data_IF_467458580351
#
_entry.id   IF_467458580351
#
_cell.length_a   1.000
_cell.length_b   1.000
_cell.length_c   1.000
_cell.angle_alpha   90.00
_cell.angle_beta   90.00
_cell.angle_gamma   90.00
#
_symmetry.space_group_name_H-M   'P 1'
#
loop_
_entity.id
_entity.type
_entity.pdbx_description
1 polymer ?
#
# COMPACT_ATOMS: atom_id res chain seq x y z
N UNK A 1 6.66 -7.26 -8.52
CA UNK A 1 7.07 -6.53 -9.61
C UNK A 1 6.74 -5.42 -9.70
N UNK A 2 6.98 -4.68 -8.08
CA UNK A 2 6.76 -3.30 -8.29
C UNK A 2 7.96 -2.13 -8.42
N UNK A 3 9.16 -2.69 -8.16
CA UNK A 3 10.13 -1.72 -7.73
C UNK A 3 11.05 -1.85 -9.43
N UNK A 4 11.03 -2.21 -10.51
CA UNK A 4 11.40 -1.85 -11.55
C UNK A 4 10.09 -1.43 -12.60
N UNK A 5 9.09 -1.12 -12.22
CA UNK A 5 8.12 -0.78 -12.81
C UNK A 5 8.01 0.76 -12.45
N UNK A 6 8.22 0.99 -10.79
CA UNK A 6 7.94 2.27 -10.51
C UNK A 6 9.29 3.14 -11.06
N UNK A 7 10.62 2.67 -11.26
CA UNK A 7 11.72 2.97 -12.26
C UNK A 7 11.58 2.90 -13.38
N UNK A 8 11.00 2.58 -13.91
CA UNK A 8 10.88 2.42 -15.62
C UNK A 8 9.38 4.07 -16.00
N UNK A 9 8.52 4.04 -15.01
CA UNK A 9 7.16 4.95 -14.97
C UNK A 9 8.24 6.16 -14.89
N UNK A 10 9.15 6.02 -13.67
CA UNK A 10 10.13 7.91 -13.74
C UNK A 10 10.91 8.04 -14.73
N UNK A 11 11.68 6.77 -15.40
CA UNK A 11 12.54 6.95 -16.58
C UNK A 11 12.16 7.72 -17.59
N UNK A 12 10.53 7.18 -18.02
CA UNK A 12 9.47 7.56 -19.13
C UNK A 12 8.82 8.73 -18.93
N UNK A 13 8.51 8.97 -18.28
CA UNK A 13 7.44 9.86 -18.08
C UNK A 13 8.20 11.95 -17.14
N UNK A 14 9.58 11.23 -16.17
CA UNK A 14 10.12 12.28 -15.38
C UNK A 14 9.31 13.51 -14.49
N UNK A 15 9.45 14.59 -14.91
CA UNK A 15 8.29 15.19 -13.68
C UNK A 15 7.10 15.03 -14.21
N UNK A 16 6.45 14.37 -15.15
CA UNK A 16 5.28 13.99 -15.31
C UNK A 16 4.94 12.97 -14.96
N UNK A 17 5.54 12.40 -13.80
CA UNK A 17 5.33 10.57 -13.54
C UNK A 17 4.07 10.91 -12.39
N UNK A 18 3.52 11.62 -12.07
CA UNK A 18 2.42 11.45 -10.95
C UNK A 18 1.27 10.66 -11.62
N UNK A 19 0.76 11.20 -11.99
CA UNK A 19 -0.66 10.33 -12.77
C UNK A 19 -0.49 8.88 -13.48
N UNK A 20 1.06 9.41 -14.25
CA UNK A 20 0.95 7.61 -14.56
C UNK A 20 1.45 6.38 -13.56
N UNK A 21 2.08 7.00 -12.52
CA UNK A 21 2.28 6.23 -11.55
C UNK A 21 1.14 5.33 -10.53
N UNK A 22 0.13 7.02 -10.39
CA UNK A 22 -0.96 6.25 -9.93
C UNK A 22 -1.57 5.37 -11.03
N UNK A 23 -1.86 5.69 -12.26
CA UNK A 23 -2.53 4.91 -12.52
C UNK A 23 -2.07 3.35 -12.93
N UNK A 24 -0.74 3.02 -12.77
CA UNK A 24 -0.05 1.73 -12.38
C UNK A 24 -0.16 0.87 -11.28
N UNK A 25 -0.51 2.03 -10.42
CA UNK A 25 -1.12 1.73 -8.77
C UNK A 25 -2.44 1.30 -8.55
N UNK A 26 -2.94 1.90 -9.39
CA UNK A 26 -4.48 1.26 -9.59
C UNK A 26 -4.68 -0.44 -10.38
N UNK A 27 -4.03 -0.28 -11.03
CA UNK A 27 -4.38 -1.74 -11.71
C UNK A 27 -4.16 -2.63 -10.81
N UNK A 28 -2.85 -2.59 -10.08
CA UNK A 28 -2.43 -3.61 -8.65
C UNK A 28 -3.47 -3.67 -8.01
N UNK A 29 -4.26 -2.23 -7.31
CA UNK A 29 -5.58 -2.88 -6.44
C UNK A 29 -6.78 -3.54 -6.85
N UNK A 30 -6.93 -3.25 -8.29
CA UNK A 30 -8.03 -4.22 -8.81
C UNK A 30 -7.23 -5.80 -8.72
N UNK A 31 -6.03 -5.96 -8.79
CA UNK A 31 -6.14 -7.94 -8.41
C UNK A 31 -6.21 -8.05 -6.79
N UNK A 32 -5.79 -6.94 -6.31
CA UNK A 32 -6.20 -6.79 -4.04
C UNK A 32 -7.51 -7.19 -4.10
N UNK A 33 -8.69 -6.67 -4.92
CA UNK A 33 -10.20 -6.68 -4.42
C UNK A 33 -10.69 -8.23 -5.27
N UNK A 34 -9.77 -8.74 -6.09
CA UNK A 34 -10.50 -9.90 -6.37
C UNK A 34 -10.13 -11.35 -5.73
N UNK A 35 -8.79 -10.76 -4.85
CA UNK A 35 -8.48 -11.89 -4.00
C UNK A 35 -9.31 -12.45 -3.03
N UNK A 36 -10.01 -11.86 -2.14
CA UNK A 36 -11.34 -12.16 -1.20
C UNK A 36 -12.81 -12.59 -1.59
N UNK A 37 -12.76 -11.80 -2.83
CA UNK A 37 -14.25 -12.53 -3.57
C UNK A 37 -13.91 -13.92 -3.94
N UNK A 38 -12.07 -14.15 -4.54
CA UNK A 38 -11.80 -15.53 -4.98
C UNK A 38 -11.92 -16.56 -3.90
N UNK A 39 -11.51 -16.44 -2.63
CA UNK A 39 -11.32 -16.81 -1.36
C UNK A 39 -12.66 -17.13 -0.99
N UNK A 40 -13.70 -16.61 -0.82
CA UNK A 40 -14.93 -16.39 -0.43
C UNK A 40 -15.72 -17.76 -0.59
N UNK A 41 -16.08 -18.49 -1.31
CA UNK A 41 -16.86 -20.15 -1.19
C UNK A 41 -15.44 -20.94 -1.05
N UNK A 42 -14.41 -20.83 -0.50
CA UNK A 42 -13.43 -21.68 -0.35
C UNK A 42 -13.13 -21.76 1.38
N UNK A 43 -13.85 -20.69 2.06
CA UNK A 43 -13.28 -20.51 3.76
C UNK A 43 -13.84 -21.55 4.33
N UNK A 44 -13.79 -22.49 5.23
CA UNK A 44 -14.80 -23.43 6.06
C UNK A 44 -15.86 -22.86 6.45
N UNK A 45 -17.35 -23.30 6.16
CA UNK A 45 -18.25 -23.17 6.76
C UNK A 45 -17.81 -23.00 8.97
N UNK A 46 -18.49 -21.86 9.37
CA UNK A 46 -18.12 -22.15 10.77
C UNK A 46 -19.25 -22.79 11.44
N UNK A 47 -19.00 -23.65 12.26
CA UNK A 47 -19.75 -24.56 12.95
C UNK A 47 -20.85 -24.24 13.25
N UNK A 48 -21.52 -23.24 13.33
CA UNK A 48 -23.10 -23.11 13.67
C UNK A 48 -23.85 -23.09 11.98
N UNK A 49 -23.60 -22.76 11.23
CA UNK A 49 -24.18 -22.75 9.66
C UNK A 49 -24.57 -24.06 9.31
N UNK A 50 -23.89 -25.29 9.35
CA UNK A 50 -23.57 -26.83 9.20
C UNK A 50 -24.89 -26.92 9.95
N UNK A 51 -25.41 -26.55 11.13
CA UNK A 51 -26.16 -27.35 11.88
C UNK A 51 -27.50 -26.86 12.09
N UNK A 52 -28.02 -25.71 10.92
CA UNK A 52 -28.97 -25.03 10.60
C UNK A 52 -29.23 -25.98 9.29
N UNK A 53 -28.58 -26.27 8.66
CA UNK A 53 -28.93 -27.00 7.05
C UNK A 53 -29.33 -28.12 6.76
N UNK A 54 -29.83 -29.17 7.90
CA UNK A 54 -30.04 -30.38 7.76
C UNK A 54 -30.44 -31.09 9.21
N UNK A 55 -31.61 -31.02 9.15
CA UNK A 55 -32.76 -32.04 10.42
C UNK A 55 -32.15 -32.74 11.49
N UNK A 56 -32.82 -32.90 12.65
CA UNK A 56 -32.94 -33.79 13.58
C UNK A 56 -31.70 -34.60 14.39
N UNK A 57 -31.07 -34.04 15.60
CA UNK A 57 -30.46 -34.92 16.30
C UNK A 57 -31.16 -36.41 16.59
N UNK A 58 -29.97 -37.33 16.25
CA UNK A 58 -30.18 -38.70 16.20
C UNK A 58 -29.00 -38.92 17.41
N UNK A 59 -29.38 -39.07 18.76
CA UNK A 59 -28.49 -39.60 20.07
C UNK A 59 -27.26 -40.43 19.85
N UNK A 60 -26.38 -40.93 19.18
CA UNK A 60 -25.38 -41.59 18.88
C UNK A 60 -23.86 -40.53 18.89
N UNK A 61 -23.49 -40.98 20.09
CA UNK A 61 -21.46 -41.51 20.17
C UNK A 61 -21.22 -41.79 19.13
N UNK A 62 -20.77 -41.17 18.33
CA UNK A 62 -19.67 -41.35 16.83
C UNK A 62 -18.89 -40.41 16.37
N UNK A 63 -17.53 -40.95 16.73
CA UNK A 63 -16.26 -39.97 16.67
C UNK A 63 -16.45 -39.19 15.43
N UNK A 64 -16.26 -37.94 15.56
CA UNK A 64 -16.69 -37.11 14.43
C UNK A 64 -15.40 -37.32 13.85
N UNK A 65 -15.30 -38.15 12.44
CA UNK A 65 -14.43 -37.79 11.30
C UNK A 65 -14.66 -36.38 11.09
N UNK A 66 -13.16 -35.18 11.38
CA UNK A 66 -13.05 -34.16 10.80
C UNK A 66 -13.16 -34.16 9.38
N UNK A 67 -13.95 -34.06 8.34
CA UNK A 67 -13.58 -33.59 6.51
C UNK A 67 -12.72 -32.83 6.52
N UNK A 68 -11.74 -32.91 6.55
CA UNK A 68 -10.75 -31.65 6.21
C UNK A 68 -10.29 -31.17 5.39
N UNK A 69 -11.54 -31.43 4.28
CA UNK A 69 -11.08 -31.16 3.08
C UNK A 69 -10.96 -29.58 2.75
N UNK A 70 -10.31 -28.81 3.36
CA UNK A 70 -10.37 -26.85 3.24
C UNK A 70 -10.01 -27.06 1.64
N UNK A 71 -10.65 -26.82 0.83
CA UNK A 71 -10.11 -26.89 -0.88
C UNK A 71 -9.35 -25.60 -0.71
N UNK A 72 -8.50 -24.97 -0.13
CA UNK A 72 -7.58 -23.30 -0.42
C UNK A 72 -6.91 -23.48 -1.50
N UNK A 73 -6.37 -24.66 -1.90
CA UNK A 73 -5.42 -24.85 -2.47
C UNK A 73 -5.88 -24.59 -4.33
N UNK A 74 -7.06 -24.69 -4.37
CA UNK A 74 -7.79 -23.72 -5.37
C UNK A 74 -6.78 -22.28 -5.97
N UNK A 75 -8.38 -21.66 -4.59
CA UNK A 75 -7.48 -19.90 -5.26
C UNK A 75 -6.46 -19.75 -4.87
N UNK A 76 -5.04 -20.39 -4.01
CA UNK A 76 -3.83 -20.40 -4.67
C UNK A 76 -3.27 -20.52 -6.22
N UNK A 77 -3.76 -22.08 -6.36
CA UNK A 77 -3.52 -22.01 -7.98
C UNK A 77 -4.25 -20.83 -8.68
N UNK A 78 -4.94 -19.99 -8.69
CA UNK A 78 -5.80 -19.36 -9.78
C UNK A 78 -5.12 -18.44 -9.49
N UNK A 79 -4.63 -17.55 -8.45
CA UNK A 79 -3.60 -16.36 -8.10
C UNK A 79 -2.58 -16.48 -8.49
N UNK A 80 -1.72 -17.58 -8.26
CA UNK A 80 -0.59 -18.46 -8.78
C UNK A 80 -0.54 -18.03 -10.60
N UNK A 81 -1.60 -19.04 -11.17
CA UNK A 81 -1.95 -19.04 -12.76
C UNK A 81 -1.87 -17.26 -13.18
N UNK A 82 -2.75 -16.43 -12.32
CA UNK A 82 -2.45 -15.38 -12.80
C UNK A 82 -1.22 -14.86 -12.93
N UNK A 83 -0.52 -15.00 -11.39
CA UNK A 83 0.61 -13.63 -11.29
C UNK A 83 1.37 -14.41 -12.51
N UNK A 84 1.63 -15.88 -13.11
CA UNK A 84 2.56 -16.23 -13.79
C UNK A 84 2.26 -15.87 -15.74
N UNK A 85 0.70 -15.43 -15.85
CA UNK A 85 -0.14 -15.39 -16.92
C UNK A 85 0.52 -13.65 -17.15
N UNK A 86 0.59 -12.87 -15.98
CA UNK A 86 1.28 -11.49 -16.05
C UNK A 86 2.67 -11.37 -16.79
N UNK A 87 3.37 -11.96 -15.96
CA UNK A 87 4.85 -12.47 -15.70
C UNK A 87 5.48 -12.59 -17.21
N UNK A 88 4.07 -13.85 -18.08
CA UNK A 88 4.67 -14.16 -19.38
C UNK A 88 4.50 -12.94 -20.37
N UNK A 89 2.87 -11.99 -19.89
CA UNK A 89 3.15 -10.75 -20.72
C UNK A 89 3.83 -10.03 -20.45
N UNK A 90 4.86 -9.58 -19.59
CA UNK A 90 5.73 -8.67 -19.22
C UNK A 90 6.92 -9.35 -19.96
N UNK A 91 7.11 -10.89 -20.12
CA UNK A 91 8.20 -11.21 -20.81
C UNK A 91 8.42 -10.73 -22.40
N UNK A 92 7.15 -11.55 -22.77
CA UNK A 92 6.93 -11.03 -24.16
C UNK A 92 6.97 -9.41 -24.67
N UNK A 93 6.50 -8.67 -23.78
CA UNK A 93 6.68 -6.97 -23.73
C UNK A 93 8.19 -6.94 -23.80
N UNK A 94 9.25 -7.38 -23.47
CA UNK A 94 10.83 -7.52 -22.42
C UNK A 94 11.44 -8.12 -24.30
N UNK A 95 10.92 -9.31 -24.68
CA UNK A 95 11.66 -9.88 -25.87
C UNK A 95 10.95 -9.31 -27.46
N UNK A 96 9.46 -8.25 -27.14
CA UNK A 96 9.40 -8.08 -28.45
C UNK A 96 10.76 -6.45 -28.81
N UNK A 97 10.41 -6.35 -30.06
CA UNK A 97 11.45 -5.41 -30.52
C UNK A 97 10.42 -3.70 -29.98
N UNK A 98 11.74 -3.14 -29.31
CA UNK A 98 10.88 -2.01 -28.81
C UNK A 98 10.44 -0.81 -29.88
N UNK A 99 9.34 -0.52 -29.31
CA UNK A 99 8.30 0.49 -29.99
C UNK A 99 9.22 1.96 -30.57
N UNK A 100 9.63 1.87 -31.53
CA UNK A 100 10.14 2.90 -32.70
C UNK A 100 9.75 4.41 -31.87
N UNK A 101 10.33 5.29 -31.19
CA UNK A 101 9.93 6.23 -30.89
C UNK A 101 9.78 6.67 -29.01
N UNK A 102 9.99 5.42 -28.47
CA UNK A 102 10.39 5.40 -26.51
C UNK A 102 11.60 6.10 -26.31
N UNK A 103 12.09 7.26 -26.29
CA UNK A 103 13.25 7.85 -25.46
C UNK A 103 13.14 7.98 -23.95
N UNK A 104 13.93 7.00 -23.31
CA UNK A 104 13.76 7.25 -22.26
C UNK A 104 14.68 8.82 -21.47
N UNK A 105 14.17 9.86 -20.96
CA UNK A 105 14.94 10.61 -20.34
C UNK A 105 16.60 10.54 -19.63
N UNK A 106 17.58 10.88 -20.25
CA UNK A 106 18.80 10.71 -19.96
C UNK A 106 19.22 10.17 -18.93
N UNK A 107 19.11 8.94 -18.25
CA UNK A 107 19.59 8.40 -17.37
C UNK A 107 21.12 8.44 -17.68
N UNK A 108 21.87 8.84 -16.91
CA UNK A 108 23.46 8.94 -16.61
C UNK A 108 24.23 7.84 -17.21
N UNK A 109 24.11 7.32 -18.52
CA UNK A 109 25.59 6.46 -18.58
C UNK A 109 26.51 6.52 -18.29
N UNK A 110 26.74 5.42 -17.65
CA UNK A 110 28.60 4.96 -16.67
C UNK A 110 28.42 5.46 -15.41
N UNK A 111 27.82 5.59 -14.61
CA UNK A 111 28.10 5.84 -13.01
C UNK A 111 28.24 4.77 -12.38
N UNK A 112 29.53 4.39 -11.75
CA UNK A 112 29.77 3.15 -10.96
C UNK A 112 29.19 3.31 -9.81
N UNK A 113 29.01 2.10 -9.09
CA UNK A 113 28.06 0.95 -8.22
C UNK A 113 28.38 2.40 -7.09
N UNK A 114 29.53 2.97 -6.70
CA UNK A 114 29.65 4.01 -5.72
C UNK A 114 29.02 5.45 -5.94
N UNK A 115 29.16 5.59 -6.83
CA UNK A 115 28.70 6.94 -7.58
C UNK A 115 27.36 6.80 -7.34
N UNK A 116 26.97 5.33 -7.61
CA UNK A 116 25.10 5.61 -8.01
C UNK A 116 24.53 5.22 -6.26
N UNK A 117 25.24 5.05 -5.61
CA UNK A 117 25.40 4.66 -3.91
C UNK A 117 25.43 5.92 -3.02
N UNK A 118 26.11 7.11 -3.34
CA UNK A 118 26.89 8.07 -2.65
C UNK A 118 25.31 9.43 -2.70
N UNK A 119 24.97 9.57 -1.43
CA UNK A 119 23.67 10.57 -1.39
C UNK A 119 24.21 11.63 -2.31
N UNK A 120 25.17 12.35 -2.29
CA UNK A 120 25.34 13.40 -2.95
C UNK A 120 24.94 13.53 -4.55
N UNK A 121 24.73 12.31 -4.95
CA UNK A 121 24.44 12.36 -6.47
C UNK A 121 23.31 12.50 -6.89
N UNK A 122 22.19 12.35 -5.69
CA UNK A 122 20.98 12.82 -6.04
C UNK A 122 20.66 14.31 -5.51
N UNK A 123 21.59 14.89 -4.85
CA UNK A 123 21.16 16.65 -4.18
C UNK A 123 22.46 17.57 -5.30
N UNK A 124 22.83 17.37 -6.55
CA UNK A 124 23.59 17.95 -6.89
C UNK A 124 25.29 18.43 -6.11
N UNK A 125 25.68 17.21 -5.52
CA UNK A 125 26.87 17.42 -5.15
C UNK A 125 27.24 17.32 -3.46
N UNK A 126 25.64 17.96 -2.98
CA UNK A 126 26.04 18.19 -1.24
C UNK A 126 25.56 17.15 -0.42
N UNK A 127 26.75 16.27 -0.34
CA UNK A 127 26.23 14.87 -0.01
C UNK A 127 25.50 14.61 1.76
N UNK A 128 25.70 15.84 2.76
CA UNK A 128 25.32 16.12 3.78
C UNK A 128 23.57 15.88 3.45
N UNK A 129 23.19 17.10 2.52
CA UNK A 129 21.67 17.27 2.64
C UNK A 129 21.45 15.95 1.98
N UNK A 130 22.23 14.89 0.80
CA UNK A 130 21.94 14.08 0.50
C UNK A 130 21.22 12.68 1.25
N UNK A 131 22.28 12.88 2.63
CA UNK A 131 22.12 11.93 3.65
C UNK A 131 21.01 12.06 4.42
N UNK A 132 20.74 13.04 4.63
CA UNK A 132 19.63 13.77 5.76
C UNK A 132 18.27 13.18 4.95
N UNK A 133 17.86 13.84 3.61
CA UNK A 133 17.37 13.60 3.23
C UNK A 133 16.93 12.38 2.52
N UNK A 134 17.33 11.25 2.35
CA UNK A 134 17.05 10.07 2.04
C UNK A 134 17.09 9.22 3.38
N UNK A 135 17.43 9.99 4.47
CA UNK A 135 17.40 9.28 5.98
C UNK A 135 15.54 9.37 6.13
N UNK A 136 15.47 10.56 5.74
CA UNK A 136 13.84 11.26 6.06
C UNK A 136 12.87 10.18 5.27
N UNK A 137 13.14 10.04 4.03
CA UNK A 137 12.20 9.47 3.19
C UNK A 137 12.29 8.00 3.44
N UNK A 138 13.46 7.37 3.71
CA UNK A 138 13.70 6.28 4.35
C UNK A 138 12.52 5.73 5.72
N UNK A 139 12.68 6.84 6.60
CA UNK A 139 11.70 6.98 7.63
C UNK A 139 10.46 7.16 7.56
N UNK A 140 9.77 7.70 6.10
CA UNK A 140 8.81 7.59 5.88
C UNK A 140 8.18 6.62 5.14
N UNK A 141 8.77 5.90 4.44
CA UNK A 141 8.57 4.48 4.15
C UNK A 141 8.73 3.77 4.88
N UNK A 142 9.37 3.64 5.25
CA UNK A 142 8.74 2.53 6.70
C UNK A 142 7.65 2.76 7.56
N UNK A 143 7.11 3.88 8.01
CA UNK A 143 6.08 3.90 8.92
C UNK A 143 4.97 3.81 8.41
N UNK A 144 5.14 4.80 6.57
CA UNK A 144 4.18 3.93 5.79
C UNK A 144 3.92 2.20 5.75
N UNK A 145 5.14 1.92 5.07
CA UNK A 145 4.67 -0.28 5.61
C UNK A 145 4.02 -0.53 6.30
N UNK A 146 4.27 0.14 7.67
CA UNK A 146 4.03 -0.38 9.24
C UNK A 146 2.44 0.13 8.84
N UNK A 147 2.31 1.34 8.68
CA UNK A 147 0.35 1.76 8.35
C UNK A 147 -0.09 0.93 7.38
N UNK A 148 0.54 0.69 6.62
CA UNK A 148 -0.15 -0.58 5.42
C UNK A 148 -0.41 -1.93 6.06
N UNK A 149 0.31 -2.58 6.68
CA UNK A 149 -0.06 -4.01 7.12
C UNK A 149 -1.03 -3.74 8.27
N UNK A 150 -0.86 -3.20 9.01
CA UNK A 150 -2.16 -3.11 10.17
C UNK A 150 -3.78 -3.01 9.40
N UNK A 151 -4.30 -3.14 8.90
CA UNK A 151 -5.20 -2.69 8.26
C UNK A 151 -5.80 -4.35 7.34
N UNK A 152 -4.71 -4.40 6.88
CA UNK A 152 -4.33 -5.27 5.48
C UNK A 152 -4.51 -6.67 6.18
N UNK A 153 -3.79 -6.93 7.13
CA UNK A 153 -3.96 -8.48 7.95
C UNK A 153 -4.63 -8.60 9.23
N UNK A 154 -4.67 -7.66 9.97
CA UNK A 154 -5.35 -7.87 11.15
C UNK A 154 -6.83 -7.41 11.22
N UNK A 155 -7.56 -6.88 10.16
CA UNK A 155 -8.90 -6.56 9.78
C UNK A 155 -9.79 -7.56 9.91
N UNK A 156 -9.32 -8.90 9.29
CA UNK A 156 -9.91 -10.05 9.50
C UNK A 156 -10.22 -10.54 10.93
N UNK A 157 -8.82 -10.56 11.94
CA UNK A 157 -8.87 -11.21 13.02
C UNK A 157 -9.76 -10.30 14.24
N UNK A 158 -9.69 -9.24 13.84
CA UNK A 158 -10.01 -8.45 14.80
C UNK A 158 -11.90 -7.92 14.98
N UNK A 159 -11.91 -8.23 13.48
CA UNK A 159 -13.59 -8.69 13.33
C UNK A 159 -14.15 -10.03 14.16
N UNK A 160 -13.08 -11.04 13.65
CA UNK A 160 -13.92 -12.07 14.05
C UNK A 160 -13.75 -12.20 15.20
N UNK A 161 -11.95 -12.11 16.21
CA UNK A 161 -11.96 -12.62 17.60
C UNK A 161 -12.34 -11.19 19.07
N UNK A 162 -12.60 -10.26 18.56
CA UNK A 162 -12.91 -9.05 19.18
C UNK A 162 -14.31 -8.34 18.76
N UNK A 163 -14.96 -8.38 17.50
CA UNK A 163 -16.15 -7.77 17.23
C UNK A 163 -17.04 -9.35 17.19
N UNK A 164 -16.64 -10.23 17.41
CA UNK A 164 -17.79 -11.81 17.34
C UNK A 164 -17.96 -11.51 15.77
N UNK A 165 -17.77 -10.84 14.86
CA UNK A 165 -18.17 -11.16 13.34
C UNK A 165 -18.09 -12.66 12.54
N UNK A 166 -18.78 -12.66 12.42
CA UNK A 166 -18.56 -14.05 11.19
C UNK A 166 -17.40 -14.11 10.22
N UNK A 167 -16.72 -15.13 9.99
CA UNK A 167 -15.47 -15.22 9.07
C UNK A 167 -15.89 -14.60 7.75
N UNK A 168 -17.39 -14.84 7.36
CA UNK A 168 -18.27 -14.22 5.84
C UNK A 168 -18.44 -12.63 6.23
N UNK A 169 -18.58 -11.90 7.76
CA UNK A 169 -18.78 -10.56 7.89
C UNK A 169 -17.43 -10.37 7.24
N UNK A 170 -16.65 -10.55 8.19
CA UNK A 170 -15.45 -10.04 7.96
C UNK A 170 -14.57 -10.21 6.73
N UNK A 171 -14.67 -11.10 5.84
CA UNK A 171 -14.20 -11.11 4.69
C UNK A 171 -15.15 -10.00 3.68
N UNK A 172 -16.11 -9.79 3.70
CA UNK A 172 -17.45 -8.96 3.18
C UNK A 172 -17.04 -7.37 3.86
N UNK A 173 -16.31 -6.77 4.69
CA UNK A 173 -15.81 -6.06 5.50
C UNK A 173 -14.21 -5.64 4.83
N UNK A 174 -13.80 -6.86 4.47
CA UNK A 174 -12.20 -6.32 4.27
C UNK A 174 -12.68 -6.52 2.38
N UNK A 175 -13.17 -7.12 1.25
CA UNK A 175 -13.50 -6.38 0.38
C UNK A 175 -14.23 -4.99 -0.10
N UNK A 176 -15.08 -4.56 1.15
CA UNK A 176 -15.58 -3.42 1.25
C UNK A 176 -14.30 -2.46 1.26
N UNK A 177 -13.30 -2.48 1.85
CA UNK A 177 -12.32 -1.59 2.21
C UNK A 177 -11.59 -1.75 0.90
N UNK A 178 -10.98 -3.11 0.23
CA UNK A 178 -10.65 -3.03 -0.72
C UNK A 178 -11.21 -2.10 -2.24
N UNK A 179 -12.01 -2.31 -2.03
CA UNK A 179 -13.17 -1.25 -3.11
C UNK A 179 -12.85 -0.15 -3.27
N UNK A 180 -13.20 0.34 -1.64
CA UNK A 180 -13.12 2.00 -1.42
C UNK A 180 -11.37 2.00 -1.72
N UNK A 181 -10.44 1.23 -1.54
CA UNK A 181 -9.04 2.01 -2.16
C UNK A 181 -8.92 2.03 -3.63
N UNK A 182 -9.58 0.89 -4.11
CA UNK A 182 -9.57 1.44 -6.02
C UNK A 182 -10.52 2.93 -6.57
N UNK A 183 -11.63 2.81 -5.80
CA UNK A 183 -12.31 4.52 -5.62
C UNK A 183 -11.19 5.45 -5.26
N UNK A 184 -10.38 5.30 -4.45
CA UNK A 184 -9.29 6.44 -3.67
C UNK A 184 -8.23 6.44 -5.35
N UNK A 185 -8.18 5.27 -5.29
CA UNK A 185 -6.74 5.41 -6.49
C UNK A 185 -7.09 5.72 -8.09
N UNK A 186 -9.03 5.50 -8.18
CA UNK A 186 -9.38 6.19 -9.39
C UNK A 186 -9.58 8.02 -9.36
N UNK A 187 -9.92 8.47 -8.20
CA UNK A 187 -10.05 9.57 -7.83
C UNK A 187 -8.65 10.02 -7.87
N UNK A 188 -8.06 10.17 -6.86
CA UNK A 188 -6.89 10.28 -7.44
C UNK A 188 -5.85 10.69 -8.73
N UNK A 189 -6.30 9.55 -9.60
CA UNK A 189 -5.29 9.83 -11.35
C UNK A 189 -5.63 11.83 -11.19
N UNK A 190 -7.11 11.59 -11.74
CA UNK A 190 -7.08 13.16 -12.32
C UNK A 190 -7.25 14.11 -11.15
N UNK A 191 -6.84 13.59 -9.70
CA UNK A 191 -6.41 14.91 -8.63
C UNK A 191 -5.37 15.30 -8.92
N UNK A 192 -4.46 14.56 -9.36
CA UNK A 192 -2.42 14.42 -9.56
C UNK A 192 -2.06 15.13 -10.52
N UNK A 193 -3.13 15.53 -11.46
CA UNK A 193 -3.17 16.43 -13.10
C UNK A 193 -3.28 17.79 -12.33
N UNK A 194 -4.65 18.10 -11.55
CA UNK A 194 -4.70 19.51 -11.02
C UNK A 194 -4.25 20.56 -9.37
N UNK A 195 -3.49 19.15 -9.04
CA UNK A 195 -3.16 19.73 -7.73
C UNK A 195 -1.30 19.04 -7.19
N UNK A 196 -1.03 20.23 -6.54
CA UNK A 196 0.39 20.11 -6.93
C UNK A 196 0.65 19.01 -5.86
N UNK A 197 1.75 17.46 -5.84
CA UNK A 197 1.82 16.32 -5.19
C UNK A 197 1.73 16.46 -3.23
N UNK A 198 2.78 17.74 -2.91
CA UNK A 198 3.22 17.91 -1.82
C UNK A 198 1.49 17.75 -0.84
N UNK A 199 0.78 18.77 -1.81
CA UNK A 199 -0.29 19.18 -0.98
C UNK A 199 -1.26 17.74 -1.22
N UNK A 200 -1.39 16.84 -2.26
CA UNK A 200 -1.83 15.60 -2.07
C UNK A 200 -1.36 14.75 -1.11
N UNK A 201 -0.03 14.42 -0.83
CA UNK A 201 0.40 13.90 0.61
C UNK A 201 -0.14 14.03 1.94
N UNK A 202 0.11 15.96 1.81
CA UNK A 202 -0.17 15.82 3.17
C UNK A 202 -1.65 15.80 3.28
N UNK A 203 -2.55 15.88 2.23
CA UNK A 203 -3.91 15.77 2.74
C UNK A 203 -4.32 14.31 3.22
N UNK A 204 -3.65 13.15 2.60
CA UNK A 204 -3.75 11.95 2.64
C UNK A 204 -3.43 11.62 4.05
N UNK A 205 -1.98 12.06 4.54
CA UNK A 205 -1.68 11.82 5.76
C UNK A 205 -2.88 12.10 7.08
N UNK A 206 -2.68 13.08 7.02
CA UNK A 206 -3.44 13.99 8.08
C UNK A 206 -5.59 13.29 8.00
N UNK A 207 -6.20 12.61 6.80
CA UNK A 207 -7.03 12.54 6.58
C UNK A 207 -6.68 10.82 7.53
N UNK A 208 -5.97 10.01 7.04
CA UNK A 208 -5.34 8.79 7.79
C UNK A 208 -5.20 9.22 9.01
N UNK A 209 -4.36 10.30 9.92
CA UNK A 209 -4.50 10.81 11.27
C UNK A 209 -5.84 10.74 12.12
N UNK A 210 -6.39 11.43 11.12
CA UNK A 210 -7.76 11.86 11.73
C UNK A 210 -8.29 10.39 11.83
N UNK A 211 -8.77 9.41 10.82
CA UNK A 211 -9.27 8.56 11.07
C UNK A 211 -8.21 7.38 12.12
N UNK A 212 -7.66 7.13 11.83
CA UNK A 212 -6.93 6.36 12.99
C UNK A 212 -7.28 6.73 14.63
N UNK A 213 -7.24 7.92 14.73
CA UNK A 213 -7.29 8.99 15.78
C UNK A 213 -9.00 8.23 16.36
N UNK A 214 -9.95 8.52 15.46
CA UNK A 214 -11.11 8.48 15.46
C UNK A 214 -11.62 6.95 15.86
N UNK A 215 -10.69 6.10 15.20
CA UNK A 215 -10.77 4.15 15.22
C UNK A 215 -10.61 4.00 16.78
N UNK A 216 -9.76 4.62 17.53
CA UNK A 216 -9.45 4.38 18.75
C UNK A 216 -10.97 4.70 19.35
N UNK A 217 -11.29 5.44 19.13
CA UNK A 217 -13.03 5.78 20.10
C UNK A 217 -13.89 4.89 19.71
N UNK A 218 -14.31 4.96 18.30
CA UNK A 218 -15.66 4.05 18.01
C UNK A 218 -15.13 2.86 17.01
N UNK A 219 -14.23 2.81 16.68
CA UNK A 219 -13.95 1.47 15.42
C UNK A 219 -14.44 -0.05 16.49
N UNK A 220 -14.13 0.01 17.89
CA UNK A 220 -14.50 -1.36 18.24
C UNK A 220 -15.64 -1.04 19.20
N UNK A 221 -16.47 -0.21 19.09
CA UNK A 221 -18.17 0.16 19.21
C UNK A 221 -19.23 -0.60 18.37
N UNK A 222 -19.00 -0.73 16.97
CA UNK A 222 -19.59 -1.05 16.35
C UNK A 222 -19.03 -2.34 15.16
N UNK A 223 -19.51 -3.35 14.83
CA UNK A 223 -19.01 -4.04 13.39
C UNK A 223 -19.58 -3.06 12.06
N UNK A 224 -20.15 -2.19 12.32
CA UNK A 224 -20.24 -1.15 11.34
C UNK A 224 -19.12 0.17 11.54
N UNK A 225 -18.97 -0.04 12.34
CA UNK A 225 -18.02 1.51 12.84
C UNK A 225 -16.28 1.26 12.25
N UNK A 226 -15.95 -0.30 12.45
CA UNK A 226 -15.27 -0.67 12.19
C UNK A 226 -15.14 -0.74 10.32
N UNK A 227 -16.25 -1.87 10.00
CA UNK A 227 -16.46 -1.49 8.77
C UNK A 227 -16.13 -0.25 7.59
N UNK A 228 -16.70 0.52 8.12
CA UNK A 228 -16.74 1.74 7.59
C UNK A 228 -15.21 2.75 7.75
N UNK A 229 -14.87 2.77 9.13
CA UNK A 229 -13.55 3.45 9.40
C UNK A 229 -12.32 2.62 8.11
N UNK A 230 -12.25 1.35 8.46
CA UNK A 230 -11.32 0.89 7.52
C UNK A 230 -11.71 1.26 5.99
N UNK A 231 -13.21 1.26 5.30
CA UNK A 231 -13.37 1.71 4.20
C UNK A 231 -12.88 2.97 3.91
N UNK A 232 -12.57 4.24 4.51
CA UNK A 232 -11.90 5.55 4.38
C UNK A 232 -11.06 5.35 4.95
N UNK A 233 -10.11 4.12 5.50
CA UNK A 233 -8.56 4.43 5.89
C UNK A 233 -8.34 4.28 4.33
N UNK A 234 -8.27 3.27 3.89
CA UNK A 234 -8.41 2.34 2.67
C UNK A 234 -8.21 3.40 1.84
N UNK A 235 -9.46 3.80 1.31
CA UNK A 235 -9.86 5.60 0.60
C UNK A 235 -8.76 5.98 0.09
N UNK A 236 -7.42 6.52 1.33
CA UNK A 236 -7.09 7.47 1.58
C UNK A 236 -5.48 7.13 1.30
N UNK A 237 -5.31 5.88 2.16
CA UNK A 237 -4.22 5.06 2.36
C UNK A 237 -3.90 4.81 0.55
N UNK A 238 -4.57 4.01 0.14
CA UNK A 238 -4.41 3.47 -1.40
C UNK A 238 -3.20 3.71 -2.59
N UNK A 239 -3.73 5.40 -2.48
CA UNK A 239 -2.54 6.05 -3.35
C UNK A 239 -1.35 6.80 -2.38
N UNK A 240 -1.25 6.77 -1.39
CA UNK A 240 0.10 7.19 -0.46
C UNK A 240 0.84 6.79 -1.37
N UNK A 241 1.26 5.82 -1.40
CA UNK A 241 2.57 4.87 -1.91
C UNK A 241 3.14 5.74 -3.01
N UNK A 242 2.28 5.72 -4.11
CA UNK A 242 2.72 6.33 -6.01
C UNK A 242 2.87 7.67 -5.14
N UNK A 243 1.92 8.81 -4.18
CA UNK A 243 1.98 9.95 -4.13
C UNK A 243 3.47 10.18 -3.44
N UNK A 244 3.83 9.24 -2.19
CA UNK A 244 5.13 9.34 -1.66
C UNK A 244 6.00 9.58 -2.73
N UNK A 245 6.30 8.36 -3.44
CA UNK A 245 7.05 8.56 -4.68
C UNK A 245 7.23 9.58 -5.54
N UNK A 246 6.40 9.91 -5.81
CA UNK A 246 6.35 11.28 -6.94
C UNK A 246 6.53 12.41 -6.37
N UNK A 247 6.06 12.79 -4.98
CA UNK A 247 7.30 13.90 -3.90
C UNK A 247 8.43 14.51 -4.20
N UNK A 248 9.12 13.55 -3.96
CA UNK A 248 10.58 13.56 -3.56
C UNK A 248 11.05 13.74 -5.29
N UNK A 249 10.71 13.49 -6.70
CA UNK A 249 11.27 13.76 -7.62
C UNK A 249 10.89 15.22 -7.96
N UNK A 250 10.24 15.94 -7.50
CA UNK A 250 10.37 17.51 -7.34
C UNK A 250 11.73 17.93 -7.17
N UNK A 251 12.42 17.38 -5.89
CA UNK A 251 13.36 18.01 -5.65
C UNK A 251 14.39 17.53 -5.62
N UNK A 252 14.28 15.99 -5.90
CA UNK A 252 15.92 14.96 -6.28
C UNK A 252 15.20 14.45 -7.57
N UNK A 253 16.76 14.21 -8.16
CA UNK A 253 16.94 13.12 -9.27
C UNK A 253 16.19 11.52 -9.04
N UNK A 254 15.00 10.95 -8.66
CA UNK A 254 14.64 9.56 -8.14
C UNK A 254 16.02 8.35 -8.80
N UNK A 255 17.01 7.88 -8.75
CA UNK A 255 17.37 7.05 -9.35
C UNK A 255 16.57 5.61 -8.70
N UNK A 256 17.44 4.47 -9.71
CA UNK A 256 16.81 2.90 -8.90
C UNK A 256 17.49 2.75 -7.62
N UNK A 257 18.77 3.25 -6.85
CA UNK A 257 18.90 3.14 -5.56
C UNK A 257 18.65 4.07 -4.93
N UNK A 258 17.78 5.18 -5.04
CA UNK A 258 16.70 5.71 -3.76
C UNK A 258 15.76 4.82 -3.97
N UNK A 259 14.93 4.37 -4.81
CA UNK A 259 14.10 3.47 -4.92
C UNK A 259 13.97 1.95 -4.23
N UNK A 260 15.00 1.91 -4.68
CA UNK A 260 15.59 0.80 -3.50
C UNK A 260 15.22 0.57 -2.45
N UNK A 261 16.07 2.11 -1.77
CA UNK A 261 16.21 2.18 -0.33
C UNK A 261 14.79 2.40 0.62
N UNK A 262 14.16 3.28 -0.44
CA UNK A 262 11.84 3.20 -0.25
C UNK A 262 11.44 2.00 -0.20
N UNK A 263 12.28 0.85 -0.87
CA UNK A 263 11.33 -0.33 -0.57
C UNK A 263 12.07 -0.87 0.36
N UNK A 264 13.55 -0.70 1.34
CA UNK A 264 13.85 -1.78 1.86
C UNK A 264 13.05 -0.80 3.33
N UNK A 265 12.80 0.21 2.98
CA UNK A 265 12.30 1.08 4.58
C UNK A 265 10.67 0.51 4.76
N UNK A 266 9.83 0.31 3.65
CA UNK A 266 8.41 0.09 3.52
C UNK A 266 8.59 -1.64 4.01
N UNK A 267 9.68 -2.28 3.51
CA UNK A 267 9.26 -3.81 3.74
C UNK A 267 10.33 -4.43 5.64
N UNK A 268 10.96 -3.19 5.73
CA UNK A 268 11.36 -3.42 7.48
C UNK A 268 10.08 -2.88 7.92
N UNK A 269 9.59 -1.55 8.03
CA UNK A 269 8.31 -1.62 8.79
C UNK A 269 7.43 -2.64 8.32
N UNK A 270 6.56 -2.90 7.37
CA UNK A 270 5.79 -3.83 7.27
C UNK A 270 6.56 -4.76 8.60
N UNK A 271 7.43 -5.29 8.46
CA UNK A 271 7.91 -7.17 8.94
C UNK A 271 7.87 -5.97 10.43
N UNK A 272 8.02 -5.32 11.05
CA UNK A 272 8.10 -4.74 12.48
C UNK A 272 6.51 -4.38 12.84
N UNK A 273 5.45 -3.96 11.94
CA UNK A 273 4.51 -4.10 12.18
C UNK A 273 3.47 -5.37 12.30
N UNK A 274 3.75 -6.49 11.67
CA UNK A 274 3.34 -7.64 11.36
C UNK A 274 3.52 -8.08 12.80
N UNK A 275 4.81 -8.39 12.80
CA UNK A 275 5.07 -8.70 14.26
C UNK A 275 4.64 -7.84 15.76
N UNK A 276 4.67 -7.04 15.76
CA UNK A 276 4.46 -6.13 16.92
C UNK A 276 3.05 -6.09 17.05
N UNK A 277 2.54 -5.75 15.80
CA UNK A 277 0.52 -6.18 16.09
C UNK A 277 0.03 -7.10 16.51
N UNK A 278 0.91 -8.47 16.12
CA UNK A 278 0.22 -9.57 16.13
C UNK A 278 0.51 -9.93 17.72
N UNK A 279 1.60 -9.77 18.34
CA UNK A 279 2.19 -9.55 19.47
C UNK A 279 0.96 -9.06 20.59
N UNK A 280 0.58 -7.36 20.21
CA UNK A 280 0.05 -6.44 21.02
C UNK A 280 -1.42 -7.27 20.98
N UNK A 281 -1.98 -7.67 19.90
CA UNK A 281 -3.48 -8.08 19.44
C UNK A 281 -3.49 -9.12 20.83
N UNK A 282 -2.67 -10.48 21.32
CA UNK A 282 -2.56 -11.19 21.52
C UNK A 282 -2.48 -11.33 23.18
N UNK A 283 -1.93 -9.92 23.22
CA UNK A 283 -1.43 -9.99 24.86
C UNK A 283 -1.84 -8.72 25.66
N UNK A 284 -2.14 -7.69 24.48
CA UNK A 284 -2.86 -6.54 24.91
C UNK A 284 -4.30 -6.08 24.51
N UNK A 285 -5.08 -6.69 24.03
CA UNK A 285 -5.98 -6.66 23.00
C UNK A 285 -6.02 -5.78 22.14
N UNK A 286 -7.66 -6.00 21.36
CA UNK A 286 -7.38 -5.12 20.11
C UNK A 286 -7.40 -4.08 20.34
N UNK A 287 -7.84 -2.94 21.33
CA UNK A 287 -7.75 -1.58 21.41
C UNK A 287 -6.22 -1.03 21.70
N UNK A 288 -5.51 -1.64 22.36
CA UNK A 288 -3.78 -1.58 22.23
C UNK A 288 -3.60 -1.06 20.69
N UNK A 289 -4.03 -2.05 19.32
CA UNK A 289 -3.55 -2.10 18.32
C UNK A 289 -3.78 -1.03 17.68
N UNK A 290 -5.46 -0.36 17.64
CA UNK A 290 -5.88 0.96 17.80
C UNK A 290 -4.82 1.97 18.22
N UNK A 291 -4.23 1.71 19.29
CA UNK A 291 -3.99 3.18 19.91
C UNK A 291 -1.93 2.91 18.63
N UNK A 292 -2.03 2.12 18.86
CA UNK A 292 -0.08 2.00 18.20
C UNK A 292 -0.80 2.23 16.37
N UNK A 293 -2.08 2.02 15.84
CA UNK A 293 -2.24 3.08 14.64
C UNK A 293 -2.73 3.97 14.56
N UNK A 294 -3.01 4.35 15.74
CA UNK A 294 -2.81 6.29 15.92
C UNK A 294 -0.95 6.83 15.79
N UNK A 295 -0.68 6.02 16.29
CA UNK A 295 0.59 6.15 16.60
C UNK A 295 1.75 6.90 15.87
N UNK A 296 1.44 5.78 14.57
CA UNK A 296 2.14 5.70 13.43
C UNK A 296 1.84 6.43 12.49
N UNK A 297 0.34 6.80 12.74
CA UNK A 297 -0.37 7.48 11.85
C UNK A 297 -0.10 9.40 12.05
N UNK A 298 0.07 9.36 13.01
CA UNK A 298 1.23 10.71 13.60
C UNK A 298 1.72 10.54 13.33
N UNK A 299 2.88 9.55 13.79
CA UNK A 299 4.61 9.41 13.07
C UNK A 299 4.73 10.20 11.65
N UNK A 300 3.34 9.86 11.06
CA UNK A 300 3.63 9.57 9.12
C UNK A 300 3.16 11.23 8.84
N UNK A 301 2.30 11.70 9.60
CA UNK A 301 2.20 13.35 9.54
C UNK A 301 3.33 14.27 9.97
N UNK A 302 3.91 13.69 11.20
CA UNK A 302 5.42 14.14 11.50
C UNK A 302 6.75 14.47 10.60
N UNK A 303 6.49 13.04 10.05
CA UNK A 303 7.79 12.73 9.16
C UNK A 303 7.43 13.71 7.77
N UNK A 304 6.30 13.70 6.81
CA UNK A 304 5.93 14.64 6.04
C UNK A 304 6.01 16.35 5.70
N UNK A 305 6.00 16.70 7.66
CA UNK A 305 6.27 17.83 7.52
C UNK A 305 8.13 18.25 7.74
N UNK A 306 8.91 17.29 8.27
CA UNK A 306 9.78 17.26 8.73
C UNK A 306 11.08 17.00 7.55
N UNK A 307 10.09 15.99 6.34
CA UNK A 307 11.01 15.58 5.03
C UNK A 307 10.44 17.12 3.91
N UNK A 308 9.50 17.52 4.48
CA UNK A 308 9.06 18.68 3.64
C UNK A 308 9.54 20.08 3.81
N UNK A 309 9.94 20.08 5.10
CA UNK A 309 10.77 21.61 5.95
C UNK A 309 12.64 20.95 5.18
N UNK A 310 13.00 19.97 5.32
CA UNK A 310 14.57 19.20 4.34
C UNK A 310 14.20 19.41 3.03
N UNK A 311 13.25 19.07 2.00
CA UNK A 311 13.33 19.62 0.79
C UNK A 311 13.05 21.48 0.50
N UNK A 312 12.09 22.05 1.08
CA UNK A 312 12.15 23.38 0.76
C UNK A 312 13.32 24.19 0.78
N UNK A 313 13.98 23.39 2.02
CA UNK A 313 15.26 24.33 2.26
C UNK A 313 16.12 24.29 0.77
N UNK A 314 16.32 23.60 -0.38
CA UNK A 314 16.68 23.86 -1.42
C UNK A 314 16.29 24.35 -2.40
N UNK A 315 14.84 24.38 -2.22
CA UNK A 315 13.82 24.93 -3.56
C UNK A 315 13.96 23.62 -4.29
N UNK A 316 12.40 23.49 -4.93
CA UNK A 316 11.95 22.41 -5.87
C UNK A 316 13.35 22.61 -7.51
N UNK A 317 13.95 21.60 -7.88
CA UNK A 317 14.80 21.38 -8.63
C UNK A 317 13.76 21.75 -10.19
N UNK A 318 12.27 20.73 -10.02
CA UNK A 318 12.03 21.08 -11.52
C UNK A 318 10.60 22.32 -11.54
N UNK A 319 10.63 23.01 -11.22
CA UNK A 319 9.47 23.58 -11.79
C UNK A 319 8.78 22.87 -12.60
N UNK A 320 7.04 22.45 -12.22
CA UNK A 320 6.51 22.27 -12.99
C UNK A 320 6.13 22.96 -14.08
N UNK A 321 6.79 22.77 -14.89
CA UNK A 321 6.45 23.29 -16.39
C UNK A 321 5.35 22.94 -16.83
N UNK A 322 4.11 23.01 -16.60
CA UNK A 322 3.05 23.05 -17.31
C UNK A 322 3.53 23.91 -18.88
N UNK A 323 3.47 23.01 -19.62
CA UNK A 323 3.43 23.41 -20.83
C UNK A 323 2.16 24.13 -21.17
N UNK A 324 2.83 25.81 -20.87
CA UNK A 324 1.85 27.18 -21.98
C UNK A 324 2.38 26.64 -23.24
N UNK A 325 1.22 26.43 -23.94
CA UNK A 325 1.20 26.28 -25.47
C UNK A 325 1.09 25.36 -25.84
N UNK A 326 0.10 24.44 -25.78
CA UNK A 326 -0.89 23.63 -26.63
C UNK A 326 -1.95 24.93 -27.75
N UNK A 327 -0.95 25.33 -29.15
CA UNK A 327 -1.47 25.74 -29.86
C UNK A 327 -2.30 25.15 -30.85
#
# INVERSE_FOLDING_TARGET
>A
CFPAGNGMMIAIWGGNTPAPLQAMHFGSRIGSLVAPALAYPFLSATRGEALYANATIPNNTETTEFTFTSNIEVPYVICGGLGVFASLGYLVVYLAPRPQGLVFTNVPKGRNLKELLHPGSFTNGNARYGVILMTCIFLYFSVNGACSSHFQLLQASIATETLNATKQEASLMQFAARGSAILGNFIIIPVSKFAPMPFIVFVQCHAIAIINITAVALALKSRMNFAVLGCVFDFFFASIWASGMAWPEMYIDVTGSAIMIWNIGCGLGNAIMEWGSGYILQYHGAQSVMWLCAAFAISLCLLIYVTQCVMSYHGPKKRHLVPTNIN
#
